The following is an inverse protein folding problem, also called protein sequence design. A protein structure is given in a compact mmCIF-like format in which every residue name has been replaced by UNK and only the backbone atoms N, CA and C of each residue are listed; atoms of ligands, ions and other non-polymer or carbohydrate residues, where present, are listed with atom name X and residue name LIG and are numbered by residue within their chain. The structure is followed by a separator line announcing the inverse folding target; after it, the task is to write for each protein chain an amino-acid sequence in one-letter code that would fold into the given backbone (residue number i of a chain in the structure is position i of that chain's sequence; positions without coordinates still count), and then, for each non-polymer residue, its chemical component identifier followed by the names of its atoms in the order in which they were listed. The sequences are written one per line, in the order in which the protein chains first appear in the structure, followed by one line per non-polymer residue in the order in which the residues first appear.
data_IF_845340832552
#
_entry.id   IF_845340832552
#
_cell.length_a   1.000
_cell.length_b   1.000
_cell.length_c   1.000
_cell.angle_alpha   90.00
_cell.angle_beta   90.00
_cell.angle_gamma   90.00
#
_symmetry.space_group_name_H-M   'P 1'
#
loop_
_entity.id
_entity.type
_entity.pdbx_description
1 polymer ?
#
# COMPACT_ATOMS: atom_id res chain seq x y z
N UNK A 1 -26.00 28.22 30.68
CA UNK A 1 -26.10 26.95 31.23
C UNK A 1 -24.80 27.67 32.45
N UNK A 2 -24.44 26.95 33.43
CA UNK A 2 -23.18 27.12 34.78
C UNK A 2 -21.76 26.64 33.97
N UNK A 3 -21.04 27.02 34.32
CA UNK A 3 -19.63 27.37 33.45
C UNK A 3 -19.12 25.39 33.61
N UNK A 4 -19.30 25.04 34.76
CA UNK A 4 -19.48 23.41 35.12
C UNK A 4 -19.56 22.38 33.97
N UNK A 5 -21.46 22.69 33.32
CA UNK A 5 -22.50 22.19 33.18
C UNK A 5 -21.65 22.21 31.63
N UNK A 6 -21.10 22.98 31.11
CA UNK A 6 -20.20 23.54 29.40
C UNK A 6 -19.15 22.55 29.98
N UNK A 7 -18.35 22.32 30.48
CA UNK A 7 -17.10 21.37 30.44
C UNK A 7 -17.74 20.21 30.67
N UNK A 8 -18.61 19.99 31.42
CA UNK A 8 -19.28 18.19 31.38
C UNK A 8 -19.36 17.81 30.04
N UNK A 9 -19.93 18.83 30.07
CA UNK A 9 -20.73 18.44 28.36
C UNK A 9 -20.00 18.14 27.66
N UNK A 10 -18.76 19.18 27.16
CA UNK A 10 -17.77 19.46 26.76
C UNK A 10 -16.81 17.93 26.19
N UNK A 11 -16.35 17.44 27.51
CA UNK A 11 -16.32 16.17 28.09
C UNK A 11 -16.66 15.04 27.64
N UNK A 12 -17.74 14.78 27.53
CA UNK A 12 -18.56 13.83 27.32
C UNK A 12 -18.56 13.89 26.18
N UNK A 13 -18.59 14.33 24.88
CA UNK A 13 -18.63 15.08 23.65
C UNK A 13 -17.36 14.55 23.38
N UNK A 14 -16.17 14.53 23.60
CA UNK A 14 -14.72 14.60 23.58
C UNK A 14 -14.44 12.77 23.77
N UNK A 15 -15.18 12.48 24.98
CA UNK A 15 -15.17 11.03 25.39
C UNK A 15 -15.92 10.01 24.22
N UNK A 16 -16.96 10.84 23.30
CA UNK A 16 -17.66 10.34 22.63
C UNK A 16 -17.09 9.62 21.41
N UNK A 17 -16.43 11.26 20.62
CA UNK A 17 -15.96 11.28 20.16
C UNK A 17 -14.69 10.26 19.54
N UNK A 18 -13.47 10.10 20.78
CA UNK A 18 -12.19 9.08 21.09
C UNK A 18 -12.88 7.59 21.12
N UNK A 19 -14.38 7.29 21.13
CA UNK A 19 -14.60 5.78 21.19
C UNK A 19 -14.78 5.48 19.79
N UNK A 20 -15.51 6.59 18.90
CA UNK A 20 -15.67 6.45 17.82
C UNK A 20 -14.85 6.36 17.25
N UNK A 21 -13.54 7.04 17.28
CA UNK A 21 -12.64 6.71 16.67
C UNK A 21 -11.69 5.50 16.62
N UNK A 22 -11.72 5.21 18.13
CA UNK A 22 -11.05 3.93 18.47
C UNK A 22 -12.06 2.69 17.69
N UNK A 23 -13.09 2.78 16.94
CA UNK A 23 -13.89 1.60 16.94
C UNK A 23 -13.77 1.54 15.36
N UNK A 24 -13.59 2.94 14.57
CA UNK A 24 -13.24 2.88 13.52
C UNK A 24 -11.68 2.22 13.07
N UNK A 25 -11.17 3.07 13.97
CA UNK A 25 -9.92 2.18 14.02
C UNK A 25 -9.50 0.69 13.71
N UNK A 26 -10.28 0.21 14.52
CA UNK A 26 -10.23 -1.43 15.31
C UNK A 26 -10.80 -2.01 13.63
N UNK A 27 -12.18 -1.51 13.12
CA UNK A 27 -12.75 -2.01 11.87
C UNK A 27 -11.75 -1.50 10.52
N UNK A 28 -11.17 -0.46 10.44
CA UNK A 28 -10.02 -0.40 9.54
C UNK A 28 -8.77 -1.22 9.50
N UNK A 29 -8.40 -1.63 10.95
CA UNK A 29 -7.12 -2.48 10.78
C UNK A 29 -7.74 -3.67 10.34
N UNK A 30 -9.05 -4.42 10.80
CA UNK A 30 -9.35 -5.40 10.53
C UNK A 30 -9.53 -5.68 8.90
N UNK A 31 -10.31 -4.66 8.34
CA UNK A 31 -9.84 -4.46 6.78
C UNK A 31 -9.02 -5.36 6.32
N UNK A 32 -7.98 -4.22 6.82
CA UNK A 32 -6.62 -4.47 6.19
C UNK A 32 -5.84 -5.95 6.19
N UNK A 33 -6.03 -6.19 7.82
CA UNK A 33 -5.57 -7.70 7.70
C UNK A 33 -6.79 -9.18 7.33
N UNK A 34 -7.74 -8.74 6.99
CA UNK A 34 -8.58 -9.74 6.02
C UNK A 34 -7.94 -9.71 4.47
N UNK A 35 -7.64 -8.29 4.31
CA UNK A 35 -7.38 -8.30 3.05
C UNK A 35 -6.04 -9.01 2.48
N UNK A 36 -5.31 -8.50 3.29
CA UNK A 36 -3.28 -8.64 3.15
C UNK A 36 -2.86 -9.66 3.93
N UNK A 37 -3.55 -10.24 5.34
CA UNK A 37 -2.79 -11.25 6.02
C UNK A 37 -1.35 -10.68 6.26
N UNK A 38 -0.58 -11.42 5.18
CA UNK A 38 1.20 -11.58 5.37
C UNK A 38 1.77 -10.22 4.84
N UNK A 39 0.70 -9.77 3.81
CA UNK A 39 1.21 -8.85 2.66
C UNK A 39 0.92 -7.38 3.70
N UNK A 40 0.70 -7.49 5.09
CA UNK A 40 -0.18 -6.27 5.47
C UNK A 40 1.64 -5.08 5.52
N UNK A 41 2.53 -5.46 5.17
CA UNK A 41 3.83 -4.56 5.42
C UNK A 41 3.57 -3.49 4.11
N UNK A 42 2.95 -4.28 2.88
CA UNK A 42 2.51 -3.52 2.33
C UNK A 42 1.98 -2.11 1.83
N UNK A 43 0.81 -3.08 2.70
CA UNK A 43 -0.46 -2.14 3.14
C UNK A 43 0.30 -0.61 3.74
N UNK A 44 1.02 -1.09 4.89
CA UNK A 44 1.30 0.38 5.76
C UNK A 44 2.72 1.13 5.07
N UNK A 45 3.93 0.50 4.16
CA UNK A 45 4.88 0.82 3.71
C UNK A 45 4.72 1.23 2.82
N UNK A 46 4.09 0.95 1.60
CA UNK A 46 4.25 1.66 0.03
C UNK A 46 3.01 2.61 -0.13
N UNK A 47 3.24 3.69 -1.10
CA UNK A 47 2.18 4.95 -1.36
C UNK A 47 2.02 4.75 -2.62
N UNK A 48 1.32 5.64 -2.85
CA UNK A 48 0.95 5.95 -4.15
C UNK A 48 1.87 5.87 -5.39
N UNK A 49 2.39 5.75 -6.58
CA UNK A 49 2.98 5.84 -7.67
C UNK A 49 4.44 5.02 -6.98
N UNK A 50 4.63 4.24 -6.07
CA UNK A 50 6.13 3.34 -6.05
C UNK A 50 5.93 2.27 -6.70
N UNK A 51 7.04 1.70 -7.18
CA UNK A 51 7.16 0.71 -8.19
C UNK A 51 7.58 -0.57 -7.14
N UNK A 52 6.34 -1.94 -8.10
CA UNK A 52 7.09 -2.65 -7.65
C UNK A 52 7.49 -3.63 -8.66
N UNK A 53 8.06 -4.88 -8.32
CA UNK A 53 8.75 -5.68 -8.87
C UNK A 53 8.58 -7.18 -8.75
N UNK A 54 8.38 -8.20 -9.89
CA UNK A 54 8.64 -9.05 -9.53
C UNK A 54 9.66 -10.09 -10.00
N UNK A 55 10.23 -10.31 -9.63
CA UNK A 55 11.96 -10.96 -10.25
C UNK A 55 11.59 -12.13 -10.74
N UNK A 56 10.59 -13.21 -10.91
CA UNK A 56 10.12 -14.25 -10.60
C UNK A 56 9.55 -14.49 -11.87
N UNK A 57 8.63 -13.62 -12.70
CA UNK A 57 8.27 -13.15 -13.71
C UNK A 57 8.53 -11.91 -14.75
N UNK A 58 9.36 -11.46 -14.33
CA UNK A 58 9.79 -10.19 -14.64
C UNK A 58 9.09 -9.40 -15.49
N UNK A 59 7.93 -8.96 -13.83
CA UNK A 59 6.89 -8.00 -14.49
C UNK A 59 7.29 -6.90 -13.26
N UNK A 60 6.51 -5.84 -13.61
CA UNK A 60 6.46 -4.63 -13.08
C UNK A 60 5.54 -3.62 -12.80
N UNK A 61 4.81 -2.86 -12.12
CA UNK A 61 4.01 -2.06 -12.22
C UNK A 61 4.16 -0.65 -11.18
N UNK A 62 3.11 -0.02 -11.16
CA UNK A 62 2.47 1.01 -10.40
C UNK A 62 1.97 0.57 -9.17
N UNK A 63 2.15 1.10 -8.31
CA UNK A 63 1.20 1.08 -6.86
C UNK A 63 0.06 2.04 -7.05
N UNK A 64 -1.12 2.01 -6.77
CA UNK A 64 -1.93 2.56 -6.65
C UNK A 64 -2.69 2.19 -5.40
N UNK A 65 -3.28 3.05 -4.50
CA UNK A 65 -3.30 2.78 -2.86
C UNK A 65 -3.95 3.51 -2.56
N UNK A 66 -5.90 2.64 -2.16
CA UNK A 66 -6.71 3.64 -1.60
C UNK A 66 -6.69 3.65 -0.27
N UNK A 67 -7.54 3.93 0.52
CA UNK A 67 -7.78 3.74 2.16
C UNK A 67 -8.14 2.02 2.52
N UNK A 68 -8.08 1.27 1.16
CA UNK A 68 -9.06 0.30 1.96
C UNK A 68 -8.03 -1.03 0.99
N UNK A 69 -7.52 -0.60 0.25
CA UNK A 69 -7.10 -1.87 -1.45
C UNK A 69 -5.56 -0.85 -1.74
N UNK A 70 -4.47 -1.98 -2.47
CA UNK A 70 -3.49 -1.41 -3.00
C UNK A 70 -3.99 -2.43 -4.25
N UNK A 71 -3.69 -1.48 -5.51
CA UNK A 71 -3.72 -2.10 -6.69
C UNK A 71 -2.45 -1.97 -7.52
N UNK A 72 -1.69 -2.76 -8.80
CA UNK A 72 -0.50 -2.92 -9.20
C UNK A 72 -1.48 -2.07 -10.30
N UNK A 73 -1.14 -1.39 -11.19
CA UNK A 73 -1.30 -0.79 -12.65
C UNK A 73 -0.18 -1.18 -13.28
N UNK A 74 -0.39 -2.39 -14.67
CA UNK A 74 0.79 -2.49 -15.26
C UNK A 74 1.32 -1.51 -16.31
N UNK A 75 2.27 -2.22 -17.37
CA UNK A 75 2.48 -1.27 -18.47
C UNK A 75 1.16 -1.09 -19.67
N UNK A 76 0.36 -1.71 -19.60
CA UNK A 76 -0.85 -1.91 -20.13
C UNK A 76 -2.33 -0.90 -19.61
N UNK A 77 -1.84 -0.58 -18.59
CA UNK A 77 -3.18 -0.06 -17.90
C UNK A 77 -4.16 -1.07 -16.98
N UNK A 78 -3.77 -1.87 -16.42
CA UNK A 78 -4.59 -3.11 -16.20
C UNK A 78 -4.27 -2.74 -14.68
N UNK A 79 -5.56 -3.00 -13.88
CA UNK A 79 -5.80 -3.05 -12.61
C UNK A 79 -5.25 -4.64 -12.18
N UNK A 80 -4.40 -4.83 -11.30
CA UNK A 80 -4.81 -6.37 -10.73
C UNK A 80 -4.64 -5.89 -8.88
N UNK A 81 -5.35 -6.45 -8.32
CA UNK A 81 -5.33 -6.58 -6.94
C UNK A 81 -3.57 -7.14 -6.44
N UNK A 82 -3.24 -6.00 -5.38
CA UNK A 82 -1.93 -6.84 -4.79
C UNK A 82 -2.07 -8.15 -4.72
N UNK A 83 -2.64 -8.93 -3.94
CA UNK A 83 -2.96 -10.25 -3.48
C UNK A 83 -2.52 -11.14 -4.34
N UNK A 84 -3.22 -11.17 -5.79
CA UNK A 84 -3.33 -11.58 -6.94
C UNK A 84 -1.98 -11.28 -8.20
N UNK A 85 -1.20 -10.36 -7.69
CA UNK A 85 0.07 -9.88 -8.31
C UNK A 85 1.04 -10.64 -7.68
N UNK A 86 0.88 -10.76 -5.85
CA UNK A 86 2.07 -11.46 -5.43
C UNK A 86 1.90 -12.83 -5.46
N UNK A 87 0.75 -13.28 -5.49
CA UNK A 87 0.51 -15.09 -5.00
C UNK A 87 0.09 -15.63 -6.58
N UNK A 88 1.15 -16.11 -6.80
CA UNK A 88 0.62 -16.66 -8.44
C UNK A 88 -0.06 -17.85 -8.31
N UNK A 89 -1.54 -17.87 -8.46
CA UNK A 89 -2.44 -18.71 -8.20
C UNK A 89 -2.52 -20.09 -8.47
N UNK A 90 -1.36 -20.41 -8.99
CA UNK A 90 -1.03 -21.98 -9.31
C UNK A 90 -0.18 -22.86 -8.43
N UNK A 91 0.38 -22.24 -7.27
CA UNK A 91 1.31 -22.56 -6.52
C UNK A 91 1.08 -22.33 -5.74
N UNK A 92 0.56 -21.16 -4.77
CA UNK A 92 0.59 -20.50 -3.87
C UNK A 92 2.27 -19.82 -3.04
N UNK A 93 3.39 -20.06 -4.25
CA UNK A 93 4.51 -19.64 -3.80
C UNK A 93 4.45 -18.16 -3.43
N UNK A 94 5.16 -17.36 -2.77
CA UNK A 94 5.31 -16.23 -2.84
C UNK A 94 6.60 -15.55 -3.79
N UNK A 95 6.32 -14.51 -4.21
CA UNK A 95 7.15 -14.44 -5.28
C UNK A 95 7.77 -13.81 -4.75
N UNK A 96 9.27 -13.76 -5.60
CA UNK A 96 10.34 -12.73 -5.34
C UNK A 96 9.52 -11.06 -5.72
N UNK A 97 9.52 -10.48 -4.33
CA UNK A 97 8.74 -8.72 -4.43
C UNK A 97 10.14 -7.93 -3.88
N UNK A 98 10.32 -6.93 -4.81
CA UNK A 98 10.80 -5.95 -3.93
C UNK A 98 9.83 -4.48 -4.47
N UNK A 99 9.69 -3.72 -3.45
CA UNK A 99 9.15 -2.11 -4.28
C UNK A 99 10.11 -1.15 -3.56
N UNK A 100 10.35 0.06 -4.39
CA UNK A 100 11.00 0.89 -4.66
C UNK A 100 10.07 2.10 -5.31
N UNK A 101 10.22 3.46 -4.24
CA UNK A 101 9.54 4.78 -4.25
C UNK A 101 11.26 5.47 -5.01
N UNK A 102 10.38 5.79 -6.41
CA UNK A 102 11.09 6.72 -7.03
C UNK A 102 11.72 8.14 -6.95
N UNK A 103 12.53 8.65 -7.01
CA UNK A 103 12.92 10.44 -6.42
C UNK A 103 11.99 11.30 -7.36
N UNK A 104 11.62 10.92 -8.12
CA UNK A 104 10.51 11.75 -9.28
C UNK A 104 9.25 10.83 -9.68
N UNK A 105 8.45 11.39 -10.28
CA UNK A 105 7.94 10.37 -11.26
C UNK A 105 8.02 10.10 -12.16
N UNK A 106 7.69 8.44 -12.02
CA UNK A 106 8.17 7.83 -13.42
C UNK A 106 6.99 7.46 -14.45
N UNK A 107 7.50 7.63 -15.79
CA UNK A 107 6.41 7.23 -16.91
C UNK A 107 6.86 5.97 -17.05
N UNK A 108 6.03 4.68 -16.55
CA UNK A 108 6.68 3.51 -16.78
C UNK A 108 5.79 2.26 -17.90
N UNK A 109 4.89 3.59 -18.53
CA UNK A 109 4.11 2.80 -19.61
C UNK A 109 4.98 2.18 -20.93
N UNK A 110 6.35 2.90 -21.05
CA UNK A 110 6.94 2.97 -22.12
C UNK A 110 8.34 2.24 -21.76
N UNK A 111 8.90 1.98 -20.62
CA UNK A 111 9.82 1.10 -20.07
C UNK A 111 9.57 -0.26 -20.19
N UNK A 112 10.39 -1.13 -20.39
CA UNK A 112 11.18 -2.46 -19.56
C UNK A 112 11.40 -2.83 -18.97
N UNK A 113 11.10 -4.71 -18.50
CA UNK A 113 11.63 -4.47 -17.13
C UNK A 113 13.38 -4.14 -16.74
N UNK A 114 14.20 -4.07 -17.61
CA UNK A 114 15.59 -4.05 -17.70
C UNK A 114 15.89 -2.55 -17.58
N UNK A 115 15.26 -1.78 -18.41
CA UNK A 115 15.47 -0.29 -17.89
C UNK A 115 14.90 0.07 -16.30
N UNK A 116 13.81 -0.47 -16.04
CA UNK A 116 13.48 -0.28 -14.59
C UNK A 116 14.54 -0.77 -13.42
N UNK A 117 15.26 -1.80 -13.62
CA UNK A 117 16.38 -2.64 -13.08
C UNK A 117 17.59 -0.88 -13.52
N UNK A 118 17.86 -0.53 -14.32
CA UNK A 118 18.95 -0.06 -14.60
C UNK A 118 18.66 1.59 -13.82
N UNK A 119 17.75 1.62 -13.50
CA UNK A 119 16.72 3.16 -12.48
C UNK A 119 17.74 2.45 -11.31
N UNK A 120 17.14 1.50 -10.55
CA UNK A 120 17.46 1.10 -9.25
C UNK A 120 18.82 1.02 -9.29
N UNK A 121 19.41 0.57 -10.17
CA UNK A 121 21.28 0.30 -10.04
C UNK A 121 22.09 1.78 -10.26
N UNK A 122 21.35 2.61 -10.89
CA UNK A 122 21.67 4.16 -10.50
C UNK A 122 21.59 4.59 -9.10
N UNK A 123 20.74 3.86 -8.17
CA UNK A 123 20.58 4.87 -7.23
C UNK A 123 19.03 6.06 -7.46
N UNK A 124 18.69 5.89 -7.97
CA UNK A 124 17.82 6.68 -8.38
C UNK A 124 16.29 6.46 -7.90
N UNK A 125 16.42 5.47 -6.52
CA UNK A 125 15.02 4.98 -6.06
C UNK A 125 15.60 4.33 -4.72
N UNK A 126 14.60 4.41 -3.93
CA UNK A 126 14.74 4.14 -2.55
C UNK A 126 13.89 2.80 -2.53
N UNK A 127 15.05 1.81 -1.73
CA UNK A 127 14.11 0.33 -1.67
C UNK A 127 13.33 0.57 -0.38
N UNK A 128 11.94 0.00 -0.59
CA UNK A 128 11.04 0.11 0.40
C UNK A 128 10.34 -1.18 1.10
N UNK A 129 10.65 -2.29 0.21
CA UNK A 129 10.00 -3.26 0.84
C UNK A 129 11.20 -4.93 -0.41
N UNK A 130 11.13 -5.33 0.86
CA UNK A 130 11.77 -6.69 0.01
C UNK A 130 11.29 -8.18 0.90
N UNK A 131 10.98 -8.75 -0.32
CA UNK A 131 10.53 -10.16 0.31
C UNK A 131 11.58 -11.27 -0.58
#
# INVERSE_FOLDING_TARGET
MKKRTKIILSLSVGLVLLFCGFIYLSFHTMEIEDHYGDLQQFYYQSKDEDIILNHDNKKFGIIEKDTRRIRIVDTRNEKVDLYNWVYIYDDFQESKIEVFRPDSKIDLARMNYEEVVSLIQKNEMELIIKN
#
